data_IF_690455145050
#
_entry.id   IF_690455145050
#
_cell.length_a   1.000
_cell.length_b   1.000
_cell.length_c   1.000
_cell.angle_alpha   90.00
_cell.angle_beta   90.00
_cell.angle_gamma   90.00
#
_symmetry.space_group_name_H-M   'P 1'
#
loop_
_entity.id
_entity.type
_entity.pdbx_description
1 polymer ?
#
# COMPACT_ATOMS: atom_id res chain seq x y z
N UNK A 1 1.26 -9.11 -9.92
CA UNK A 1 2.18 -10.71 -9.55
C UNK A 1 1.56 -11.20 -8.45
N UNK A 2 1.38 -12.46 -8.63
CA UNK A 2 0.73 -14.14 -7.49
C UNK A 2 1.50 -13.35 -6.16
N UNK A 3 1.30 -12.80 -5.19
CA UNK A 3 1.09 -12.71 -4.05
C UNK A 3 2.40 -13.11 -3.38
N UNK A 4 2.27 -14.54 -3.25
CA UNK A 4 3.80 -15.12 -2.79
C UNK A 4 5.42 -14.73 -3.55
N UNK A 5 5.06 -14.22 -4.73
CA UNK A 5 6.30 -14.04 -5.54
C UNK A 5 6.41 -12.66 -5.41
N UNK A 6 5.75 -12.03 -5.17
CA UNK A 6 5.83 -10.72 -4.62
C UNK A 6 6.04 -10.50 -3.41
N UNK A 7 6.19 -11.37 -2.62
CA UNK A 7 7.00 -11.50 -1.20
C UNK A 7 8.29 -11.37 -1.20
N UNK A 8 8.73 -12.31 -2.15
CA UNK A 8 10.13 -12.49 -2.71
C UNK A 8 10.92 -11.32 -3.53
N UNK A 9 10.59 -10.67 -3.83
CA UNK A 9 10.94 -9.56 -5.03
C UNK A 9 11.49 -8.39 -4.32
N UNK A 10 12.45 -8.29 -4.31
CA UNK A 10 13.25 -6.88 -4.05
C UNK A 10 12.45 -5.83 -4.25
N UNK A 11 12.34 -5.17 -2.78
CA UNK A 11 11.50 -4.43 -2.92
C UNK A 11 11.88 -2.60 -2.52
N UNK A 12 11.70 -1.03 -3.16
CA UNK A 12 11.73 0.17 -2.61
C UNK A 12 11.03 0.55 -1.81
N UNK A 13 11.17 1.52 -1.17
CA UNK A 13 10.51 2.59 -0.46
C UNK A 13 10.62 3.61 -1.49
N UNK A 14 8.43 4.02 -1.61
CA UNK A 14 8.43 5.46 -2.38
C UNK A 14 7.52 6.53 -1.64
N UNK A 15 7.41 7.38 -1.98
CA UNK A 15 5.86 8.23 -1.41
C UNK A 15 5.73 7.65 -2.19
N UNK A 16 4.04 7.65 -1.44
CA UNK A 16 2.88 7.75 -1.68
C UNK A 16 2.25 8.17 -2.99
N UNK A 17 2.58 9.27 -3.26
CA UNK A 17 2.39 10.15 -4.32
C UNK A 17 2.78 9.63 -5.61
N UNK A 18 3.90 8.89 -5.92
CA UNK A 18 4.75 8.83 -6.41
C UNK A 18 4.49 7.11 -6.92
N UNK A 19 3.52 6.32 -5.89
CA UNK A 19 3.22 5.13 -6.16
C UNK A 19 2.55 4.11 -7.31
N UNK A 20 1.98 5.19 -7.68
CA UNK A 20 0.95 5.14 -8.78
C UNK A 20 1.28 4.60 -10.44
N UNK A 21 1.28 3.68 -10.53
CA UNK A 21 1.51 2.71 -11.79
C UNK A 21 2.64 1.64 -10.97
N UNK A 22 3.33 1.67 -9.72
CA UNK A 22 3.75 0.23 -9.19
C UNK A 22 3.32 -0.80 -8.87
N UNK A 23 4.14 -1.69 -8.36
CA UNK A 23 3.54 -2.85 -8.14
C UNK A 23 3.74 -2.84 -6.72
N UNK A 24 2.59 -3.60 -5.81
CA UNK A 24 3.19 -2.99 -3.98
C UNK A 24 3.45 -4.46 -3.92
N UNK A 25 4.77 -3.58 -2.89
CA UNK A 25 5.64 -4.61 -1.98
C UNK A 25 5.07 -5.02 -1.03
N UNK A 26 4.01 -4.67 -0.04
CA UNK A 26 3.30 -4.87 0.96
C UNK A 26 2.03 -4.60 0.82
N UNK A 27 1.35 -5.00 1.72
CA UNK A 27 -0.17 -4.79 2.20
C UNK A 27 -0.50 -3.59 2.95
N UNK A 28 -1.79 -3.26 2.59
CA UNK A 28 -2.29 -1.97 3.10
C UNK A 28 -3.45 -2.30 3.74
N UNK A 29 -3.72 -2.57 5.10
CA UNK A 29 -5.64 -2.53 5.68
C UNK A 29 -5.72 -1.58 6.13
N UNK A 30 -7.00 -0.85 6.21
CA UNK A 30 -7.88 0.13 6.80
C UNK A 30 -8.83 -1.13 8.12
N UNK A 31 -8.55 -0.11 8.84
CA UNK A 31 -9.38 -0.44 10.42
C UNK A 31 -9.92 0.47 11.03
N UNK A 32 -10.99 0.64 11.57
CA UNK A 32 -12.47 -0.91 11.14
C UNK A 32 -12.54 -0.84 9.63
N UNK A 33 -12.56 -1.84 9.11
CA UNK A 33 -13.25 -3.18 9.68
C UNK A 33 -12.23 -4.19 9.51
N UNK A 34 -10.89 -3.64 9.50
CA UNK A 34 -9.63 -4.78 9.06
C UNK A 34 -9.65 -5.40 7.68
N UNK A 35 -10.09 -4.58 6.62
CA UNK A 35 -9.97 -4.88 5.55
C UNK A 35 -8.65 -4.63 4.42
N UNK A 36 -8.26 -5.77 3.43
CA UNK A 36 -7.18 -4.90 2.67
C UNK A 36 -7.66 -3.83 1.83
N UNK A 37 -6.94 -2.76 1.57
CA UNK A 37 -6.95 -1.74 0.36
C UNK A 37 -6.10 -1.94 -0.34
N UNK A 38 -4.84 -2.50 -0.07
CA UNK A 38 -3.66 -3.03 -1.75
C UNK A 38 -3.12 -4.38 -0.84
N UNK A 39 -3.61 -5.27 -2.04
CA UNK A 39 -2.95 -6.70 -1.31
C UNK A 39 -1.69 -6.81 -2.41
N UNK A 40 -0.16 -7.34 -1.74
CA UNK A 40 0.83 -7.87 -2.41
C UNK A 40 0.78 -8.06 -3.51
N UNK A 41 1.48 -7.76 -4.25
CA UNK A 41 1.53 -8.11 -6.01
C UNK A 41 0.75 -7.52 -6.61
N UNK A 42 -0.44 -6.56 -6.09
CA UNK A 42 -1.34 -5.28 -7.03
C UNK A 42 -0.87 -4.65 -7.70
N UNK A 43 -1.22 -3.78 -8.41
CA UNK A 43 -0.94 -2.68 -8.98
C UNK A 43 -1.62 -1.57 -8.18
N UNK A 44 -0.87 -0.23 -8.10
CA UNK A 44 -1.10 0.38 -7.35
C UNK A 44 -2.12 1.42 -8.43
N UNK A 45 -3.10 2.15 -8.21
CA UNK A 45 -3.84 2.85 -9.06
C UNK A 45 -3.88 4.23 -8.35
N UNK A 46 -4.24 5.34 -9.00
CA UNK A 46 -4.60 6.54 -8.29
C UNK A 46 -5.77 6.69 -7.63
N UNK A 47 -6.83 5.94 -7.40
CA UNK A 47 -8.30 5.37 -6.99
C UNK A 47 -7.14 4.83 -5.81
N UNK A 48 -6.60 4.23 -5.60
CA UNK A 48 -6.27 3.65 -4.41
C UNK A 48 -5.42 4.33 -3.48
N UNK A 49 -4.47 5.26 -4.10
CA UNK A 49 -3.65 6.01 -3.57
C UNK A 49 -4.74 7.38 -3.01
N UNK A 50 -5.99 8.07 -3.56
CA UNK A 50 -6.92 8.76 -3.01
C UNK A 50 -7.72 8.14 -2.12
N UNK A 51 -7.85 6.79 -2.06
CA UNK A 51 -8.42 6.26 -0.90
C UNK A 51 -7.58 6.32 0.31
N UNK A 52 -6.50 5.85 0.65
CA UNK A 52 -5.29 5.72 1.25
C UNK A 52 -5.45 7.08 2.34
N UNK A 53 -5.62 8.73 1.34
CA UNK A 53 -5.81 9.88 1.98
C UNK A 53 -6.79 9.97 2.22
N UNK A 54 -7.47 9.85 1.73
CA UNK A 54 -9.12 10.03 2.33
C UNK A 54 -9.30 9.03 3.73
N UNK A 55 -8.46 7.87 3.92
CA UNK A 55 -8.51 7.00 5.14
C UNK A 55 -7.56 7.80 6.26
N UNK A 56 -6.43 8.41 5.53
CA UNK A 56 -5.73 9.34 6.57
C UNK A 56 -6.33 10.85 7.26
N UNK A 57 -7.43 11.23 6.54
CA UNK A 57 -7.90 12.45 6.75
C UNK A 57 -9.00 12.17 7.78
N UNK A 58 -9.55 11.03 7.53
CA UNK A 58 -10.65 10.11 7.95
C UNK A 58 -10.25 9.97 9.61
N UNK A 59 -8.98 10.04 10.31
CA UNK A 59 -8.05 8.71 11.17
C UNK A 59 -8.34 7.56 11.04
N UNK A 60 -8.64 7.09 9.99
CA UNK A 60 -8.73 5.51 10.03
C UNK A 60 -7.32 5.09 10.07
N UNK A 61 -7.21 3.40 11.46
CA UNK A 61 -5.93 2.96 11.48
C UNK A 61 -5.76 2.13 9.75
N UNK A 62 -4.03 2.44 9.58
CA UNK A 62 -3.64 1.56 8.86
C UNK A 62 -2.91 1.01 8.98
N UNK A 63 -2.82 -0.11 8.81
CA UNK A 63 -1.66 -1.57 9.08
C UNK A 63 -1.49 -2.56 7.62
N UNK A 64 -0.38 -3.24 8.25
CA UNK A 64 0.58 -3.58 7.26
C UNK A 64 1.52 -3.07 6.78
N UNK A 65 2.06 -1.33 6.86
CA UNK A 65 2.93 -1.51 6.23
C UNK A 65 4.23 -1.12 7.02
N UNK A 66 4.93 -0.92 6.00
CA UNK A 66 6.46 -0.52 7.02
C UNK A 66 6.49 0.74 7.35
N UNK A 67 6.02 1.77 6.99
CA UNK A 67 5.51 3.27 7.10
C UNK A 67 4.79 3.51 8.41
N UNK A 68 4.45 3.51 9.51
CA UNK A 68 3.14 3.66 10.43
C UNK A 68 2.49 5.17 10.38
N UNK A 69 3.12 5.73 9.71
CA UNK A 69 2.86 7.64 9.30
C UNK A 69 1.50 7.10 7.85
N UNK A 70 1.99 5.87 6.78
CA UNK A 70 1.30 6.07 4.98
C UNK A 70 1.95 6.66 3.91
N UNK A 71 3.09 7.72 4.69
CA UNK A 71 3.47 8.81 3.93
C UNK A 71 4.63 8.16 2.79
N UNK A 72 5.13 6.50 2.90
CA UNK A 72 5.83 5.72 1.58
C UNK A 72 4.63 4.19 1.62
N UNK A 73 5.07 3.99 0.43
CA UNK A 73 4.94 2.55 0.41
C UNK A 73 5.70 2.09 -0.42
N UNK A 74 6.09 0.13 0.00
CA UNK A 74 6.94 -0.24 -0.51
C UNK A 74 6.29 -0.59 -1.94
N UNK A 75 7.18 -0.89 -2.75
CA UNK A 75 6.85 -1.27 -3.99
C UNK A 75 7.84 -1.92 -4.65
N UNK A 76 7.80 -3.11 -5.97
CA UNK A 76 8.38 -4.36 -6.21
C UNK A 76 9.66 -3.27 -6.84
N UNK A 77 10.81 -3.78 -6.99
CA UNK A 77 11.90 -3.17 -7.83
C UNK A 77 11.48 -3.45 -9.47
#
# INVERSE_FOLDING_TARGET
VPPREAFYQPKKSVLLANAVGEIAGEMLMAYPPGIPVISLGERITQEIVDYIKLLKIQNCQLQGMADSHADTLMVLV
#
